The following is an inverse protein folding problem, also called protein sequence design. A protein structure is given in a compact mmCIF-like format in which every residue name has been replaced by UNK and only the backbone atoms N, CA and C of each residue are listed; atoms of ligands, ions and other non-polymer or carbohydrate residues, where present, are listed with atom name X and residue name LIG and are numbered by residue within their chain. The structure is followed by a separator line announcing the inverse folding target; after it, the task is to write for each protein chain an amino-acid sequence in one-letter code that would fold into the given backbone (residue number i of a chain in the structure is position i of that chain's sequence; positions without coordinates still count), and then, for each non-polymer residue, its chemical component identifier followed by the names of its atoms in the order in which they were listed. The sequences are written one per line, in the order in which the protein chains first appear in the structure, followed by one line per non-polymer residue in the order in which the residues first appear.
data_IF_300072166477
#
_entry.id   IF_300072166477
#
_cell.length_a   1.000
_cell.length_b   1.000
_cell.length_c   1.000
_cell.angle_alpha   90.00
_cell.angle_beta   90.00
_cell.angle_gamma   90.00
#
_symmetry.space_group_name_H-M   'P 1'
#
loop_
_entity.id
_entity.type
_entity.pdbx_description
1 polymer ?
#
# COMPACT_ATOMS: atom_id res chain seq x y z
N UNK A 1 0.13 11.96 -4.32
CA UNK A 1 -0.62 10.38 -3.56
C UNK A 1 0.37 9.84 -2.45
N UNK A 2 1.31 10.16 -1.67
CA UNK A 2 2.06 9.55 -0.90
C UNK A 2 2.00 9.49 0.60
N UNK A 3 1.08 10.20 0.79
CA UNK A 3 0.76 9.96 2.72
C UNK A 3 -0.25 8.73 2.47
N UNK A 4 -0.99 8.77 2.38
CA UNK A 4 -2.29 7.68 2.31
C UNK A 4 -1.80 6.64 2.04
N UNK A 5 -0.89 6.20 1.18
CA UNK A 5 -0.31 4.77 0.92
C UNK A 5 0.96 4.24 2.11
N UNK A 6 1.42 5.46 2.56
CA UNK A 6 2.05 5.22 3.74
C UNK A 6 1.56 4.42 5.02
N UNK A 7 0.44 5.23 4.89
CA UNK A 7 -0.23 5.23 6.43
C UNK A 7 -1.03 3.75 6.32
N UNK A 8 -1.51 3.16 5.04
CA UNK A 8 -1.89 2.27 5.12
C UNK A 8 -0.60 0.59 5.38
N UNK A 9 0.40 0.93 4.71
CA UNK A 9 1.61 0.32 5.43
C UNK A 9 2.11 0.56 5.95
N UNK A 10 2.46 1.28 7.10
CA UNK A 10 2.07 1.69 8.51
C UNK A 10 1.38 1.13 9.03
N UNK A 11 0.09 1.08 8.64
CA UNK A 11 -1.01 0.39 9.61
C UNK A 11 -0.63 -1.57 9.28
N UNK A 12 -0.53 -1.58 8.49
CA UNK A 12 -0.21 -3.66 8.05
C UNK A 12 1.11 -3.49 8.74
N UNK A 13 2.30 -3.10 8.97
CA UNK A 13 3.49 -3.68 9.60
C UNK A 13 3.25 -3.18 11.23
N UNK A 14 2.18 -2.47 11.73
CA UNK A 14 2.32 -2.22 12.93
C UNK A 14 1.22 -3.43 13.04
N UNK A 15 0.27 -4.01 12.39
CA UNK A 15 -0.42 -5.09 12.67
C UNK A 15 0.68 -6.35 12.93
N UNK A 16 1.21 -6.82 12.20
CA UNK A 16 2.44 -7.66 12.65
C UNK A 16 3.54 -7.09 13.24
N UNK A 17 3.28 -6.38 13.78
CA UNK A 17 4.02 -5.83 15.05
C UNK A 17 5.62 -5.39 14.75
N UNK A 18 5.65 -5.29 13.33
CA UNK A 18 7.36 -4.46 12.90
C UNK A 18 6.81 -3.13 12.47
N UNK A 19 7.98 -2.67 12.71
CA UNK A 19 8.12 -1.04 12.44
C UNK A 19 8.71 -0.81 10.88
N UNK A 20 8.49 0.04 10.61
CA UNK A 20 8.97 0.61 9.20
C UNK A 20 10.67 0.59 9.20
N UNK A 21 11.35 1.28 10.67
CA UNK A 21 12.68 1.00 10.83
C UNK A 21 13.34 -0.36 11.40
N UNK A 22 12.24 -1.35 11.67
CA UNK A 22 13.05 -2.64 11.72
C UNK A 22 12.76 -3.40 10.26
N UNK A 23 12.33 -2.73 9.18
CA UNK A 23 12.69 -3.55 7.93
C UNK A 23 13.45 -2.66 6.74
N UNK A 24 13.80 -1.07 7.02
CA UNK A 24 14.72 -0.73 6.25
C UNK A 24 13.97 -0.36 5.12
N UNK A 25 14.74 0.74 4.62
CA UNK A 25 14.41 1.66 3.38
C UNK A 25 13.56 0.78 2.30
N UNK A 26 14.60 0.10 1.45
CA UNK A 26 14.02 -0.85 0.44
C UNK A 26 13.36 -2.09 0.43
N UNK A 27 12.90 -2.87 1.75
CA UNK A 27 12.23 -3.80 2.10
C UNK A 27 10.67 -2.97 2.00
N UNK A 28 10.96 -1.69 3.00
CA UNK A 28 9.21 -0.65 2.73
C UNK A 28 9.21 -0.33 1.82
N UNK A 29 10.14 0.53 0.74
CA UNK A 29 9.57 0.46 -0.78
C UNK A 29 8.93 -0.94 -1.29
N UNK A 30 9.96 -1.88 -1.38
CA UNK A 30 9.07 -2.99 -2.21
C UNK A 30 7.84 -3.43 -1.74
N UNK A 31 7.53 -3.65 -0.65
CA UNK A 31 5.87 -3.81 0.35
C UNK A 31 4.69 -2.33 0.12
N UNK A 32 5.31 -1.39 -0.32
CA UNK A 32 4.60 -0.33 -0.47
C UNK A 32 4.41 -0.77 -2.34
N UNK A 33 5.35 -1.09 -2.96
CA UNK A 33 4.68 -1.53 -3.96
C UNK A 33 3.62 -2.79 -4.33
N UNK A 34 4.00 -3.75 -3.32
CA UNK A 34 3.45 -4.75 -3.56
C UNK A 34 1.90 -4.52 -3.00
N UNK A 35 1.70 -3.72 -1.97
CA UNK A 35 0.26 -3.43 -1.60
C UNK A 35 -0.13 -2.30 -2.34
N UNK A 36 0.48 -1.32 -3.57
CA UNK A 36 0.33 -0.71 -4.69
C UNK A 36 -0.21 -1.92 -5.64
N UNK A 37 0.10 -2.96 -6.03
CA UNK A 37 -0.09 -3.67 -6.47
C UNK A 37 -1.49 -4.37 -6.40
N UNK A 38 -1.77 -5.19 -5.22
CA UNK A 38 -2.36 -5.90 -4.95
C UNK A 38 -4.37 -4.92 -4.64
N UNK A 39 -3.68 -4.11 -4.12
CA UNK A 39 -4.69 -3.12 -4.08
C UNK A 39 -4.96 -2.07 -5.14
N UNK A 40 -4.12 -1.50 -5.62
CA UNK A 40 -4.27 -0.74 -7.20
C UNK A 40 -4.68 -1.38 -8.23
N UNK A 41 -4.94 -2.31 -8.58
CA UNK A 41 -5.70 -2.94 -9.52
C UNK A 41 -7.27 -3.38 -9.02
N UNK A 42 -7.00 -3.50 -7.77
CA UNK A 42 -8.56 -4.07 -7.24
C UNK A 42 -9.64 -2.19 -7.37
N UNK A 43 -8.63 -0.86 -6.94
CA UNK A 43 -9.24 0.07 -6.79
C UNK A 43 -9.77 -0.09 -8.66
N UNK A 44 -8.48 0.33 -9.31
CA UNK A 44 -8.80 1.02 -10.51
C UNK A 44 -10.13 -0.15 -11.36
N UNK A 45 -10.00 -1.53 -11.31
CA UNK A 45 -11.20 -2.21 -11.42
C UNK A 45 -12.12 -1.96 -10.94
N UNK A 46 -12.61 -1.22 -10.10
CA UNK A 46 -13.64 -0.55 -8.75
C UNK A 46 -13.84 0.95 -9.70
N UNK A 47 -12.86 1.92 -9.72
CA UNK A 47 -13.00 3.06 -10.71
C UNK A 47 -13.53 2.43 -11.79
N UNK A 48 -12.83 1.77 -12.70
CA UNK A 48 -13.34 1.43 -13.99
C UNK A 48 -15.14 0.55 -13.93
N UNK A 49 -15.71 -0.11 -13.00
CA UNK A 49 -16.61 -0.90 -12.80
C UNK A 49 -17.53 0.35 -11.89
N UNK A 50 -17.53 1.16 -11.76
CA UNK A 50 -18.10 2.45 -11.60
C UNK A 50 -18.47 3.66 -12.51
N UNK A 51 -17.64 3.09 -13.54
CA UNK A 51 -18.15 3.83 -14.63
C UNK A 51 -17.46 5.79 -14.64
N UNK A 52 -16.42 5.66 -14.25
CA UNK A 52 -15.94 6.73 -14.39
C UNK A 52 -14.79 6.71 -15.69
N UNK A 53 -15.42 7.20 -17.25
CA UNK A 53 -14.82 7.61 -18.02
C UNK A 53 -14.92 9.33 -17.69
#
# INVERSE_FOLDING_TARGET
AGIATQNVVEKQLKAEGKTKNDLGRDAFIERVWQWKEEYGENIRRQIKAMGAS
#
